data_IF_107874414542
#
_entry.id   IF_107874414542
#
_cell.length_a   1.000
_cell.length_b   1.000
_cell.length_c   1.000
_cell.angle_alpha   90.00
_cell.angle_beta   90.00
_cell.angle_gamma   90.00
#
_symmetry.space_group_name_H-M   'P 1'
#
loop_
_entity.id
_entity.type
_entity.pdbx_description
1 polymer ?
#
# COMPACT_ATOMS: atom_id res chain seq x y z
N UNK A 1 0.55 0.30 7.73
CA UNK A 1 0.91 0.58 6.73
C UNK A 1 1.53 1.98 7.26
N UNK A 2 2.62 2.25 6.55
CA UNK A 2 3.67 3.02 7.15
C UNK A 2 3.71 4.53 6.09
N UNK A 3 2.91 4.27 4.93
CA UNK A 3 2.95 5.56 3.77
C UNK A 3 1.81 6.50 4.46
N UNK A 4 2.50 7.72 4.78
CA UNK A 4 1.87 8.43 5.38
C UNK A 4 0.63 9.21 4.23
N UNK A 5 1.57 9.30 3.01
CA UNK A 5 0.91 10.13 2.39
C UNK A 5 -0.26 9.83 1.34
N UNK A 6 -0.76 8.17 1.90
CA UNK A 6 -2.03 8.08 1.05
C UNK A 6 -3.40 7.92 1.72
N UNK A 7 -4.09 8.29 0.84
CA UNK A 7 -5.63 8.69 1.09
C UNK A 7 -6.01 7.64 1.76
N UNK A 8 -5.49 6.34 2.61
CA UNK A 8 -5.90 5.62 2.76
C UNK A 8 -5.20 4.92 4.24
N UNK A 9 -4.45 5.93 4.39
CA UNK A 9 -3.75 5.72 5.56
C UNK A 9 -4.11 5.76 6.87
N UNK A 10 -4.44 5.69 7.67
CA UNK A 10 -4.69 6.25 8.97
C UNK A 10 -3.72 6.32 10.10
N UNK A 11 -4.64 7.12 11.11
CA UNK A 11 -3.55 7.87 12.22
C UNK A 11 -2.82 6.68 12.90
N UNK A 12 -3.17 5.43 12.94
CA UNK A 12 -2.80 3.91 13.51
C UNK A 12 -1.84 3.38 12.80
N UNK A 13 -1.13 4.01 11.72
CA UNK A 13 -0.24 2.93 10.96
C UNK A 13 -1.07 2.00 10.07
N UNK A 14 -2.49 1.99 9.94
CA UNK A 14 -3.13 1.12 9.45
C UNK A 14 -3.81 1.20 8.25
N UNK A 15 -4.47 0.62 7.36
CA UNK A 15 -4.90 0.96 6.06
C UNK A 15 -6.25 0.91 5.89
N UNK A 16 -7.36 1.66 5.63
CA UNK A 16 -8.86 2.07 5.83
C UNK A 16 -9.45 1.08 4.50
N UNK A 17 -8.43 1.16 3.71
CA UNK A 17 -9.39 -0.10 2.59
C UNK A 17 -9.50 -1.28 2.88
N UNK A 18 -10.80 -1.27 2.20
CA UNK A 18 -11.33 -2.60 2.34
C UNK A 18 -10.56 -3.73 1.79
N UNK A 19 -9.84 -3.68 0.46
CA UNK A 19 -9.13 -4.54 -0.31
C UNK A 19 -7.60 -4.06 -0.71
N UNK A 20 -6.69 -4.20 -0.29
CA UNK A 20 -5.93 -3.87 -2.00
C UNK A 20 -5.51 -4.68 -2.85
N UNK A 21 -4.71 -4.04 -3.45
CA UNK A 21 -4.17 -5.22 -4.55
C UNK A 21 -2.54 -4.66 -4.20
N UNK A 22 -1.88 -5.77 -4.22
CA UNK A 22 0.44 -6.19 -3.96
C UNK A 22 0.05 -6.19 -5.85
N UNK A 23 1.44 -5.60 -5.79
CA UNK A 23 2.07 -5.71 -7.20
C UNK A 23 3.54 -5.44 -7.30
N UNK A 24 4.28 -5.56 -8.15
CA UNK A 24 3.69 -5.98 -9.38
C UNK A 24 3.65 -7.91 -9.48
N UNK A 25 3.12 -8.28 -10.14
CA UNK A 25 3.02 -9.67 -10.43
C UNK A 25 4.71 -10.22 -10.61
N UNK A 26 5.47 -10.02 -10.48
CA UNK A 26 6.86 -10.64 -11.00
C UNK A 26 7.64 -10.46 -9.71
N UNK A 27 7.32 -9.74 -8.71
CA UNK A 27 8.10 -9.40 -7.73
C UNK A 27 8.93 -10.76 -7.25
N UNK A 28 10.10 -10.84 -7.21
CA UNK A 28 11.12 -11.74 -6.58
C UNK A 28 11.42 -11.19 -4.88
N UNK A 29 11.67 -10.19 -4.43
CA UNK A 29 12.04 -9.44 -3.72
C UNK A 29 10.42 -9.07 -2.96
N UNK A 30 11.43 -8.56 -1.75
CA UNK A 30 10.24 -7.59 -0.79
C UNK A 30 10.44 -6.37 -1.57
N UNK A 31 11.71 -5.82 -1.79
CA UNK A 31 11.76 -4.87 -2.30
C UNK A 31 11.02 -4.33 -3.56
N UNK A 32 10.35 -5.46 -4.50
CA UNK A 32 9.83 -5.36 -5.80
C UNK A 32 8.55 -5.62 -5.73
N UNK A 33 7.58 -5.34 -4.40
CA UNK A 33 6.06 -5.52 -3.48
C UNK A 33 6.22 -3.87 -3.66
N UNK A 34 4.95 -3.37 -3.87
CA UNK A 34 4.17 -2.20 -3.78
C UNK A 34 2.21 -2.49 -3.36
N UNK A 35 2.13 -1.22 -2.90
CA UNK A 35 1.01 -1.40 -3.20
C UNK A 35 -0.11 -0.69 -4.20
N UNK A 36 -0.50 -1.31 -5.34
CA UNK A 36 -0.92 -0.63 -6.28
C UNK A 36 -2.63 -0.22 -6.48
N UNK A 37 -3.13 -0.07 -4.61
CA UNK A 37 -3.73 0.40 -4.24
C UNK A 37 -3.78 1.97 -3.74
N UNK A 38 -2.44 2.29 -3.33
CA UNK A 38 -1.70 3.20 -3.34
C UNK A 38 -2.32 4.91 -4.45
N UNK A 39 -2.71 5.15 -3.28
CA UNK A 39 -3.60 6.90 -3.81
C UNK A 39 -2.81 8.09 -3.19
N UNK A 40 -2.01 8.97 -3.69
CA UNK A 40 -1.09 10.16 -2.98
C UNK A 40 -2.21 10.83 -2.27
N UNK A 41 -2.05 11.60 -1.31
CA UNK A 41 -3.23 12.23 0.08
C UNK A 41 -2.61 13.54 -0.79
#
# INVERSE_FOLDING_TARGET
CDVCNCVHHTADDMCAAGKIRVGHGEASTCKDTCCDTFEAR
#
